data_IF_304400178082
#
_entry.id   IF_304400178082
#
_cell.length_a   1.000
_cell.length_b   1.000
_cell.length_c   1.000
_cell.angle_alpha   90.00
_cell.angle_beta   90.00
_cell.angle_gamma   90.00
#
_symmetry.space_group_name_H-M   'P 1'
#
loop_
_entity.id
_entity.type
_entity.pdbx_description
1 polymer ?
#
# COMPACT_ATOMS: atom_id res chain seq x y z
N UNK A 1 -7.60 -0.25 -16.71
CA UNK A 1 -6.27 -0.03 -16.95
C UNK A 1 -5.47 0.64 -15.77
N UNK A 2 -4.19 0.38 -15.74
CA UNK A 2 -3.20 0.67 -14.91
C UNK A 2 -2.38 2.19 -14.68
N UNK A 3 -2.46 2.13 -16.06
CA UNK A 3 -2.36 4.07 -16.35
C UNK A 3 -3.23 4.74 -15.76
N UNK A 4 -4.61 4.80 -15.51
CA UNK A 4 -5.13 5.11 -14.65
C UNK A 4 -5.11 5.77 -13.22
N UNK A 5 -4.15 5.03 -12.29
CA UNK A 5 -3.82 5.25 -11.20
C UNK A 5 -3.46 6.44 -10.78
N UNK A 6 -4.19 6.99 -9.76
CA UNK A 6 -3.64 8.14 -8.99
C UNK A 6 -1.70 7.92 -8.80
N UNK A 7 -1.64 9.22 -9.25
CA UNK A 7 0.02 9.57 -8.89
C UNK A 7 0.71 9.37 -7.75
N UNK A 8 0.01 9.50 -6.79
CA UNK A 8 0.33 9.01 -5.40
C UNK A 8 0.37 7.03 -5.28
N UNK A 9 -0.73 6.81 -6.12
CA UNK A 9 -0.24 6.10 -5.59
C UNK A 9 0.46 4.68 -6.63
N UNK A 10 0.69 5.53 -7.39
CA UNK A 10 2.09 4.68 -8.48
C UNK A 10 3.61 4.83 -7.59
N UNK A 11 3.24 6.31 -6.78
CA UNK A 11 4.44 6.19 -6.37
C UNK A 11 4.69 5.46 -4.96
N UNK A 12 3.80 4.98 -4.27
CA UNK A 12 3.60 4.15 -3.39
C UNK A 12 4.46 2.54 -3.59
N UNK A 13 3.97 2.01 -4.80
CA UNK A 13 3.98 1.40 -4.85
C UNK A 13 5.63 1.03 -5.37
N UNK A 14 6.12 1.95 -6.09
CA UNK A 14 7.12 1.71 -6.24
C UNK A 14 8.21 1.88 -5.45
N UNK A 15 8.42 2.94 -4.07
CA UNK A 15 8.92 3.18 -3.33
C UNK A 15 9.03 1.97 -2.65
N UNK A 16 7.60 1.27 -2.53
CA UNK A 16 7.97 0.03 -1.46
C UNK A 16 8.68 -0.92 -2.34
N UNK A 17 8.44 -1.09 -3.93
CA UNK A 17 8.85 -2.15 -4.22
C UNK A 17 10.25 -2.00 -4.55
N UNK A 18 11.32 -0.46 -4.19
CA UNK A 18 11.97 -0.66 -4.09
C UNK A 18 13.17 0.26 -2.93
N UNK A 19 12.29 -0.39 -1.50
CA UNK A 19 12.49 -0.11 -0.70
C UNK A 19 12.97 1.06 -0.01
N UNK A 20 12.20 1.80 -0.66
CA UNK A 20 12.55 3.49 -0.55
C UNK A 20 11.02 4.27 0.35
N UNK A 21 11.91 3.67 2.00
CA UNK A 21 10.76 3.23 3.01
C UNK A 21 10.45 4.92 3.04
N UNK A 22 11.50 6.15 2.95
CA UNK A 22 10.93 7.61 3.76
C UNK A 22 10.28 7.94 2.38
N UNK A 23 10.66 7.56 1.00
CA UNK A 23 9.01 8.23 -0.28
C UNK A 23 7.97 7.37 -0.01
N UNK A 24 7.86 5.73 0.56
CA UNK A 24 6.59 5.68 0.34
C UNK A 24 5.92 5.95 1.65
N UNK A 25 6.57 6.51 3.02
CA UNK A 25 6.05 7.12 4.35
C UNK A 25 5.79 8.70 4.07
N UNK A 26 6.08 9.44 2.65
CA UNK A 26 5.72 10.59 2.69
C UNK A 26 4.89 10.21 1.54
N UNK A 27 3.81 9.39 1.04
CA UNK A 27 2.79 9.22 0.40
C UNK A 27 1.60 9.19 1.29
N UNK A 28 1.65 9.18 3.04
CA UNK A 28 0.77 8.79 3.87
C UNK A 28 0.36 10.76 4.37
N UNK A 29 -0.64 10.81 4.52
CA UNK A 29 -1.30 11.70 5.33
C UNK A 29 -0.92 11.26 6.89
N UNK A 30 -0.59 12.51 7.63
CA UNK A 30 0.02 12.92 8.85
C UNK A 30 -1.03 11.67 9.85
N UNK A 31 -2.40 11.63 9.71
CA UNK A 31 -3.31 11.23 10.52
C UNK A 31 -3.93 9.63 9.65
N UNK A 32 -3.01 9.39 8.75
CA UNK A 32 -3.29 8.49 8.03
C UNK A 32 -3.41 6.78 8.39
N UNK A 33 -4.67 5.87 8.31
CA UNK A 33 -4.44 4.42 8.66
C UNK A 33 -4.43 3.42 7.58
N UNK A 34 -3.17 2.89 8.01
CA UNK A 34 -3.35 1.45 7.35
C UNK A 34 -3.79 0.15 8.05
N UNK A 35 -5.03 -0.74 7.32
CA UNK A 35 -4.81 -1.81 8.21
C UNK A 35 -4.80 -2.99 7.41
N UNK A 36 -3.92 -4.01 7.52
CA UNK A 36 -3.32 -5.35 7.34
C UNK A 36 -3.07 -6.63 8.36
N UNK A 37 -3.10 -7.43 7.37
CA UNK A 37 -3.09 -8.61 8.55
C UNK A 37 -3.54 -8.26 9.99
N UNK A 38 -5.24 -7.96 9.84
CA UNK A 38 -5.77 -7.76 11.11
C UNK A 38 -5.39 -6.57 11.77
N UNK A 39 -5.11 -5.52 11.80
CA UNK A 39 -4.39 -5.16 12.53
C UNK A 39 -4.37 -3.36 11.99
N UNK A 40 -4.59 -2.25 12.76
CA UNK A 40 -4.85 -0.81 12.52
C UNK A 40 -3.03 -0.47 12.64
N UNK A 41 -2.71 0.09 11.70
CA UNK A 41 -1.24 1.02 12.03
C UNK A 41 -1.86 2.35 11.80
N UNK A 42 -1.74 3.20 12.81
CA UNK A 42 -2.34 4.85 12.50
C UNK A 42 -1.31 5.94 12.89
N UNK A 43 -1.15 6.67 12.45
CA UNK A 43 0.18 7.80 11.97
C UNK A 43 1.48 7.46 11.54
N UNK A 44 1.88 8.87 11.06
CA UNK A 44 3.10 8.56 10.80
C UNK A 44 4.56 7.28 11.06
N UNK A 45 4.49 7.74 12.40
CA UNK A 45 5.47 6.23 12.97
C UNK A 45 4.87 5.04 13.13
N UNK A 46 3.61 4.71 13.00
CA UNK A 46 3.42 3.24 13.52
C UNK A 46 3.23 2.91 11.72
N UNK A 47 2.86 3.65 11.16
CA UNK A 47 3.20 3.29 9.38
C UNK A 47 4.35 3.37 9.18
N UNK A 48 5.50 4.54 9.46
CA UNK A 48 6.51 3.50 9.34
C UNK A 48 6.88 2.22 9.78
N UNK A 49 6.71 2.26 11.20
CA UNK A 49 7.03 0.90 11.56
C UNK A 49 6.36 -0.20 10.54
N UNK A 50 5.39 -0.12 10.28
CA UNK A 50 4.10 -1.64 9.64
C UNK A 50 5.39 -1.65 8.09
N UNK A 51 6.05 -0.77 7.40
CA UNK A 51 6.44 -0.92 6.32
C UNK A 51 8.12 -1.49 6.67
N UNK A 52 9.00 -0.93 7.36
CA UNK A 52 9.90 -1.32 7.82
C UNK A 52 9.71 -3.04 8.20
N UNK A 53 8.54 -3.22 8.80
CA UNK A 53 8.28 -4.59 9.59
C UNK A 53 7.89 -5.37 8.51
N UNK A 54 7.54 -4.97 7.63
CA UNK A 54 6.93 -6.08 6.22
C UNK A 54 7.77 -6.31 5.32
N UNK A 55 8.81 -5.20 5.36
CA UNK A 55 9.87 -5.57 3.98
C UNK A 55 11.06 -6.28 5.22
N UNK A 56 11.14 -6.36 6.54
CA UNK A 56 12.44 -7.26 6.79
C UNK A 56 12.00 -8.42 7.02
N UNK A 57 10.60 -9.02 7.12
CA UNK A 57 9.47 -9.92 7.57
C UNK A 57 9.98 -10.78 5.88
N UNK A 58 9.11 -9.98 4.95
CA UNK A 58 8.87 -10.52 3.72
C UNK A 58 9.23 -10.29 2.68
N UNK A 59 10.20 -9.14 2.19
CA UNK A 59 10.72 -8.60 1.15
C UNK A 59 9.67 -8.73 0.42
N UNK A 60 8.45 -8.25 0.41
CA UNK A 60 6.98 -8.45 -1.01
C UNK A 60 7.76 -7.30 -2.33
N UNK A 61 7.01 -8.21 -2.89
CA UNK A 61 7.43 -7.03 -4.34
C UNK A 61 5.56 -7.17 -4.76
N UNK A 62 4.98 -6.00 -5.56
CA UNK A 62 3.72 -6.01 -5.34
C UNK A 62 3.53 -5.32 -6.96
N UNK A 63 2.64 -6.18 -7.65
CA UNK A 63 2.30 -5.97 -8.57
C UNK A 63 0.80 -5.50 -9.02
N UNK A 64 0.21 -4.25 -9.80
CA UNK A 64 -1.07 -3.90 -9.78
C UNK A 64 -1.20 -4.56 -11.23
N UNK A 65 -2.50 -5.33 -10.87
CA UNK A 65 -3.51 -6.42 -12.10
C UNK A 65 -4.68 -5.29 -12.52
N UNK A 66 -4.87 -4.93 -11.56
CA UNK A 66 -6.30 -4.28 -11.70
C UNK A 66 -7.06 -3.11 -10.83
N UNK A 67 -7.43 -2.12 -11.57
CA UNK A 67 -8.34 -0.86 -10.93
C UNK A 67 -9.08 -0.85 -10.92
N UNK A 68 -10.01 -0.73 -9.73
CA UNK A 68 -11.18 -0.35 -10.04
C UNK A 68 -11.43 0.95 -8.98
N UNK A 69 -12.51 1.81 -9.24
CA UNK A 69 -12.74 2.61 -8.83
C UNK A 69 -14.24 2.42 -7.75
N UNK A 70 -14.29 2.57 -6.79
CA UNK A 70 -15.67 3.20 -5.83
C UNK A 70 -15.86 3.96 -5.12
N UNK A 71 -16.68 5.13 -5.49
CA UNK A 71 -16.93 5.87 -4.73
C UNK A 71 -15.66 6.67 -4.50
N UNK A 72 -15.32 6.48 -3.25
CA UNK A 72 -14.01 7.81 -3.00
C UNK A 72 -12.48 6.89 -2.89
N UNK A 73 -13.15 5.46 -3.52
CA UNK A 73 -12.26 4.31 -2.97
C UNK A 73 -11.42 4.30 -4.14
N UNK A 74 -10.03 4.07 -4.55
CA UNK A 74 -9.28 3.76 -5.66
C UNK A 74 -8.86 1.75 -4.60
N UNK A 75 -9.43 0.68 -6.34
CA UNK A 75 -9.83 -0.49 -5.47
C UNK A 75 -8.12 -1.21 -6.33
N UNK A 76 -7.20 -1.80 -5.72
CA UNK A 76 -5.97 -1.95 -6.53
C UNK A 76 -6.09 -3.20 -6.17
N UNK A 77 -6.41 -4.86 -6.87
CA UNK A 77 -5.82 -6.21 -7.00
C UNK A 77 -4.46 -6.06 -7.58
N UNK A 78 -3.91 -6.90 -6.64
CA UNK A 78 -2.55 -6.91 -7.18
C UNK A 78 -1.95 -8.60 -6.43
N UNK A 79 -0.87 -8.26 -7.12
CA UNK A 79 -0.03 -10.19 -6.63
C UNK A 79 0.94 -9.37 -6.01
N UNK A 80 0.95 -10.01 -4.80
CA UNK A 80 1.91 -9.83 -4.01
C UNK A 80 2.92 -11.06 -3.57
N UNK A 81 4.20 -10.93 -3.85
CA UNK A 81 5.36 -11.77 -3.90
C UNK A 81 5.92 -11.99 -2.75
N UNK A 82 6.85 -12.99 -2.26
CA UNK A 82 7.67 -12.75 -1.06
C UNK A 82 7.92 -14.02 -0.05
N UNK A 83 8.74 -13.53 1.19
CA UNK A 83 9.08 -14.27 1.64
C UNK A 83 8.22 -14.98 2.75
N UNK A 84 6.98 -15.55 1.86
CA UNK A 84 6.27 -16.61 3.12
C UNK A 84 5.25 -17.56 1.95
N UNK A 85 5.09 -18.05 2.89
CA UNK A 85 4.45 -19.69 2.74
C UNK A 85 2.64 -19.13 1.11
N UNK A 86 2.57 -20.15 0.47
CA UNK A 86 1.51 -19.50 -0.60
C UNK A 86 1.97 -18.37 -1.39
N UNK A 87 3.18 -17.69 -1.51
CA UNK A 87 3.38 -17.00 -2.37
C UNK A 87 3.78 -17.60 -3.64
N UNK A 88 3.07 -16.64 -4.58
CA UNK A 88 2.50 -15.12 -4.47
C UNK A 88 0.86 -15.28 -4.19
N UNK A 89 0.77 -14.25 -3.51
CA UNK A 89 -1.20 -14.09 -3.58
C UNK A 89 -1.98 -12.91 -3.99
N UNK A 90 -2.94 -12.92 -4.66
CA UNK A 90 -3.39 -11.92 -4.72
C UNK A 90 -4.31 -11.11 -3.58
N UNK A 91 -4.40 -9.58 -3.24
CA UNK A 91 -4.87 -8.97 -2.32
C UNK A 91 -5.12 -7.81 -2.98
N UNK A 92 -5.99 -7.41 -2.40
CA UNK A 92 -6.75 -5.87 -2.59
C UNK A 92 -6.28 -4.73 -1.93
N UNK A 93 -5.72 -4.00 -2.38
CA UNK A 93 -5.23 -2.56 -1.63
C UNK A 93 -6.32 -1.75 -1.81
N UNK A 94 -7.54 -1.50 -0.69
CA UNK A 94 -8.61 -0.18 -1.16
C UNK A 94 -7.51 1.39 -0.39
N UNK A 95 -7.78 2.12 -1.58
CA UNK A 95 -7.07 3.26 -0.97
C UNK A 95 -7.99 4.33 -0.70
N UNK A 96 -7.98 5.43 -0.08
CA UNK A 96 -8.62 6.18 -0.05
C UNK A 96 -7.63 7.67 0.45
N UNK A 97 -7.84 8.86 -0.64
CA UNK A 97 -6.98 9.94 -0.81
C UNK A 97 -7.44 11.10 -0.18
N UNK A 98 -7.00 12.10 0.28
CA UNK A 98 -7.62 13.14 0.66
C UNK A 98 -6.42 14.40 0.28
N UNK A 99 -5.80 15.19 -0.52
CA UNK A 99 -5.91 16.12 -0.46
C UNK A 99 -4.01 15.87 -1.42
N UNK A 100 -4.48 14.70 -2.05
CA UNK A 100 -3.51 14.36 -2.57
C UNK A 100 -1.96 13.18 -2.18
N UNK A 101 -2.65 13.02 -1.05
CA UNK A 101 -2.34 11.87 0.10
C UNK A 101 -2.92 10.80 0.61
N UNK A 102 -2.61 9.84 0.80
CA UNK A 102 -3.14 8.56 1.76
C UNK A 102 -3.60 8.94 2.79
N UNK A 103 -4.46 8.68 2.88
CA UNK A 103 -5.78 9.35 3.81
C UNK A 103 -5.84 7.52 4.67
N UNK A 104 -6.30 6.65 3.74
CA UNK A 104 -6.21 5.46 3.89
C UNK A 104 -5.78 4.43 3.48
N UNK A 105 -5.61 3.32 4.36
CA UNK A 105 -5.10 1.62 3.07
C UNK A 105 -5.52 0.31 3.48
N UNK A 106 -6.40 -0.07 2.86
CA UNK A 106 -7.49 -1.50 3.64
C UNK A 106 -6.34 -2.46 2.75
N UNK A 107 -5.92 -3.34 3.34
CA UNK A 107 -5.38 -4.41 2.29
C UNK A 107 -5.99 -5.84 3.16
N UNK A 108 -6.50 -6.66 1.93
CA UNK A 108 -7.07 -8.06 2.84
C UNK A 108 -6.70 -9.25 1.13
#
# INVERSE_FOLDING_TARGET
MLSSLPEIILVYFHSANTSQTEAACACFASDAIVHDEGRDHAGTTAIREWIEDTKRKYEPKVEPIRVQESGEKTIVTSSVSGNFPGSPVELQFEFTLRDGKISNLFIQ
#
